data_IF_105227744736
#
_entry.id   IF_105227744736
#
_cell.length_a   1.000
_cell.length_b   1.000
_cell.length_c   1.000
_cell.angle_alpha   90.00
_cell.angle_beta   90.00
_cell.angle_gamma   90.00
#
_symmetry.space_group_name_H-M   'P 1'
#
loop_
_entity.id
_entity.type
_entity.pdbx_description
1 polymer ?
#
# COMPACT_ATOMS: atom_id res chain seq x y z
N UNK A 1 20.60 3.58 8.63
CA UNK A 1 20.35 4.46 9.81
C UNK A 1 20.40 5.87 9.40
N UNK A 2 21.53 6.71 7.91
CA UNK A 2 21.28 7.49 7.41
C UNK A 2 20.45 7.87 6.82
N UNK A 3 19.49 7.41 6.03
CA UNK A 3 18.05 7.65 5.09
C UNK A 3 17.24 8.64 5.69
N UNK A 4 16.88 8.65 7.22
CA UNK A 4 15.80 9.53 7.69
C UNK A 4 16.34 10.96 8.04
N UNK A 5 17.67 11.01 8.24
CA UNK A 5 18.33 12.41 8.67
C UNK A 5 18.60 13.16 7.23
N UNK A 6 19.00 12.53 6.01
CA UNK A 6 19.56 12.84 5.32
C UNK A 6 17.95 13.45 4.44
N UNK A 7 17.01 12.46 4.76
CA UNK A 7 15.74 12.88 4.37
C UNK A 7 14.96 14.35 4.90
N UNK A 8 15.49 14.45 6.44
CA UNK A 8 15.22 15.50 7.21
C UNK A 8 16.35 16.99 6.53
N UNK A 9 17.38 16.68 6.55
CA UNK A 9 18.26 17.59 5.69
C UNK A 9 17.76 17.97 4.30
N UNK A 10 17.63 17.06 3.35
CA UNK A 10 17.26 17.75 2.22
C UNK A 10 15.45 18.41 2.16
N UNK A 11 14.59 17.62 3.19
CA UNK A 11 13.27 18.48 3.52
C UNK A 11 13.37 20.04 3.64
N UNK A 12 14.58 20.26 4.99
CA UNK A 12 14.62 21.54 5.63
C UNK A 12 15.75 22.55 4.33
N UNK A 13 15.97 22.25 3.20
CA UNK A 13 16.99 22.83 2.08
C UNK A 13 16.00 23.15 1.30
N UNK A 14 15.05 22.41 0.88
CA UNK A 14 13.94 22.54 -0.51
C UNK A 14 12.58 23.08 0.33
N UNK A 15 12.38 23.44 1.45
CA UNK A 15 11.06 23.79 1.65
C UNK A 15 10.39 24.92 1.48
N UNK A 16 9.24 25.20 0.70
CA UNK A 16 8.95 26.39 0.12
C UNK A 16 9.97 27.09 -1.23
N UNK A 17 10.28 26.26 -1.89
CA UNK A 17 11.58 26.72 -2.74
C UNK A 17 11.16 26.23 -3.70
N UNK A 18 10.97 27.07 -4.96
CA UNK A 18 10.70 26.65 -6.86
C UNK A 18 12.30 26.09 -7.10
N UNK A 19 12.04 24.63 -7.67
CA UNK A 19 13.19 23.70 -7.62
C UNK A 19 13.43 23.47 -9.16
N UNK A 20 14.51 23.38 -9.45
CA UNK A 20 14.80 22.85 -11.15
C UNK A 20 14.39 21.27 -11.14
N UNK A 21 14.06 21.02 -12.39
CA UNK A 21 13.43 19.40 -12.93
C UNK A 21 14.14 18.74 -11.91
N UNK A 22 15.75 19.00 -11.98
CA UNK A 22 17.07 17.59 -11.54
C UNK A 22 16.89 17.84 -9.82
N UNK A 23 16.70 19.02 -9.41
CA UNK A 23 16.43 18.80 -7.67
C UNK A 23 15.25 18.23 -7.21
N UNK A 24 13.79 18.25 -7.74
CA UNK A 24 13.02 17.61 -8.08
C UNK A 24 13.10 16.37 -8.01
N UNK A 25 13.49 15.75 -8.84
CA UNK A 25 14.25 14.30 -8.79
C UNK A 25 14.85 13.89 -7.80
N UNK A 26 16.04 14.51 -7.06
CA UNK A 26 16.78 14.32 -6.10
C UNK A 26 16.04 13.94 -4.99
N UNK A 27 15.32 14.53 -4.75
CA UNK A 27 14.51 14.90 -3.57
C UNK A 27 13.53 13.97 -3.74
N UNK A 28 12.55 13.52 -5.06
CA UNK A 28 12.23 11.93 -5.54
C UNK A 28 12.49 10.72 -4.93
N UNK A 29 13.75 10.86 -5.03
CA UNK A 29 15.10 9.73 -5.05
C UNK A 29 15.15 9.79 -3.36
N UNK A 30 15.68 10.61 -2.78
CA UNK A 30 15.88 10.96 -1.08
C UNK A 30 14.65 10.32 -0.22
N UNK A 31 13.30 11.16 -0.94
CA UNK A 31 12.28 10.35 -0.65
C UNK A 31 11.92 8.52 -0.27
N UNK A 32 12.03 8.36 -1.19
CA UNK A 32 11.94 6.92 -2.00
C UNK A 32 12.92 5.99 -1.09
N UNK A 33 14.01 6.77 -0.53
CA UNK A 33 14.93 6.02 0.12
C UNK A 33 14.83 6.27 1.61
N UNK A 34 14.00 7.27 1.99
CA UNK A 34 13.25 7.42 3.21
C UNK A 34 12.31 6.71 4.10
N UNK A 35 11.23 6.12 2.11
CA UNK A 35 10.20 5.31 2.94
C UNK A 35 10.95 3.95 2.63
N UNK A 36 11.98 3.59 1.92
CA UNK A 36 12.62 2.34 2.14
C UNK A 36 13.10 1.84 3.66
N UNK A 37 13.81 2.94 4.00
CA UNK A 37 14.38 2.61 5.27
C UNK A 37 13.44 2.79 6.41
N UNK A 38 12.13 3.20 6.52
CA UNK A 38 11.35 3.29 7.37
C UNK A 38 10.64 1.92 7.30
N UNK A 39 10.24 1.29 6.26
CA UNK A 39 9.46 0.01 5.90
C UNK A 39 11.24 -1.09 6.66
N UNK A 40 12.27 -0.93 6.21
CA UNK A 40 13.08 -1.54 7.16
C UNK A 40 12.93 -1.73 8.34
N UNK A 41 13.11 -0.80 8.79
CA UNK A 41 12.91 -0.40 10.59
C UNK A 41 11.53 -1.04 11.07
N UNK A 42 10.92 -0.99 10.42
CA UNK A 42 9.40 -1.75 10.68
C UNK A 42 9.40 -3.21 10.44
N UNK A 43 9.78 -3.48 9.88
CA UNK A 43 10.18 -5.33 9.64
C UNK A 43 11.30 -5.61 10.58
N UNK A 44 12.34 -5.20 11.17
CA UNK A 44 13.02 -5.39 11.70
C UNK A 44 12.40 -4.92 13.26
N UNK A 45 11.63 -4.49 13.25
CA UNK A 45 11.04 -4.69 14.37
C UNK A 45 9.69 -5.42 14.54
N UNK A 46 9.44 -6.01 13.29
CA UNK A 46 8.21 -6.59 13.80
C UNK A 46 8.88 -8.45 13.93
N UNK A 47 9.98 -8.47 12.96
CA UNK A 47 10.99 -9.39 13.06
C UNK A 47 11.15 -9.94 14.88
N UNK A 48 11.68 -8.70 15.71
CA UNK A 48 12.04 -8.46 17.08
C UNK A 48 10.60 -8.98 17.90
N UNK A 49 9.52 -8.38 17.78
CA UNK A 49 8.68 -8.54 18.25
C UNK A 49 8.36 -9.81 17.87
N UNK A 50 7.74 -10.98 16.73
CA UNK A 50 7.48 -12.36 16.36
C UNK A 50 6.26 -12.60 16.00
N UNK A 51 6.13 -13.55 15.95
CA UNK A 51 4.67 -13.60 15.36
C UNK A 51 3.62 -14.19 16.39
N UNK A 52 2.19 -13.52 16.58
CA UNK A 52 1.85 -12.87 15.60
C UNK A 52 1.60 -11.70 15.30
N UNK A 53 2.14 -11.01 16.37
CA UNK A 53 1.82 -9.58 16.68
C UNK A 53 2.85 -8.57 15.32
N UNK A 54 3.99 -9.42 14.97
CA UNK A 54 4.91 -9.06 14.45
C UNK A 54 4.34 -8.31 12.53
N UNK A 55 3.90 -9.27 12.29
CA UNK A 55 2.93 -9.02 11.20
C UNK A 55 2.45 -8.03 10.61
N UNK A 56 1.47 -8.04 12.33
CA UNK A 56 0.39 -6.70 12.40
C UNK A 56 1.07 -5.57 12.47
N UNK A 57 1.99 -5.17 13.02
CA UNK A 57 2.93 -4.17 13.66
C UNK A 57 3.61 -3.46 11.82
N UNK A 58 4.17 -4.82 11.20
CA UNK A 58 4.17 -4.44 9.75
C UNK A 58 3.41 -3.70 9.21
N UNK A 59 2.56 -4.59 9.02
CA UNK A 59 1.13 -4.04 8.36
C UNK A 59 0.88 -2.52 8.52
N UNK A 60 0.61 -2.35 9.52
CA UNK A 60 0.41 -0.85 10.46
C UNK A 60 0.97 -0.22 10.53
N UNK A 61 2.32 -0.15 10.11
CA UNK A 61 3.59 0.77 9.87
C UNK A 61 3.58 1.27 8.04
N UNK A 62 3.42 -0.18 7.27
CA UNK A 62 3.18 0.29 5.90
C UNK A 62 2.41 1.29 5.37
N UNK A 63 0.77 0.63 6.11
CA UNK A 63 -0.41 1.51 5.42
C UNK A 63 -0.16 3.10 6.50
N UNK A 64 0.39 3.21 7.25
CA UNK A 64 0.17 4.85 7.42
C UNK A 64 1.37 5.17 6.95
N UNK A 65 2.37 4.73 6.74
CA UNK A 65 3.36 5.57 5.33
C UNK A 65 2.65 5.86 4.27
N UNK A 66 1.97 4.91 3.85
CA UNK A 66 1.26 4.76 2.71
C UNK A 66 0.00 5.67 2.38
N UNK A 67 -0.82 5.93 3.40
CA UNK A 67 -1.72 6.89 3.52
C UNK A 67 -1.27 8.15 3.90
N UNK A 68 -0.12 8.15 4.43
CA UNK A 68 0.39 9.76 5.03
C UNK A 68 1.10 10.01 3.65
N UNK A 69 1.97 9.45 2.37
CA UNK A 69 1.61 9.83 1.41
C UNK A 69 0.57 10.01 0.70
N UNK A 70 -0.55 9.28 0.65
CA UNK A 70 -1.71 9.70 -0.55
C UNK A 70 -2.32 11.22 0.02
N UNK A 71 -2.82 11.45 1.34
CA UNK A 71 -3.20 12.41 1.94
C UNK A 71 -2.06 13.17 1.18
N UNK A 72 -0.65 13.58 1.65
CA UNK A 72 0.18 14.19 1.00
C UNK A 72 -0.34 14.69 0.08
N UNK A 73 -0.47 14.15 -1.13
CA UNK A 73 -0.63 14.12 -2.69
C UNK A 73 -1.61 14.49 -2.62
N UNK A 74 -2.97 14.31 -1.91
CA UNK A 74 -4.19 15.25 -2.09
C UNK A 74 -4.42 16.30 -1.49
N UNK A 75 -3.57 16.46 -1.06
CA UNK A 75 -3.84 18.12 -0.42
C UNK A 75 -2.95 19.05 -1.05
N UNK A 76 -1.86 18.27 -1.95
CA UNK A 76 -0.77 19.19 -2.47
C UNK A 76 -1.80 19.76 -4.03
N UNK A 77 -2.07 18.08 -4.69
CA UNK A 77 -3.06 18.43 -5.82
C UNK A 77 -4.29 18.64 -6.48
N UNK A 78 -4.35 18.79 -4.89
CA UNK A 78 -5.95 19.73 -5.56
C UNK A 78 -7.23 18.57 -5.38
N UNK A 79 -8.19 18.81 -6.08
CA UNK A 79 -9.33 18.13 -6.94
C UNK A 79 -9.07 17.39 -7.90
N UNK A 80 -7.92 17.41 -8.46
CA UNK A 80 -7.06 16.44 -9.61
C UNK A 80 -7.02 15.51 -9.10
N UNK A 81 -6.45 15.36 -7.84
CA UNK A 81 -5.81 14.10 -6.85
C UNK A 81 -7.17 13.26 -6.16
N UNK A 82 -8.07 13.72 -6.07
CA UNK A 82 -9.73 12.91 -5.42
C UNK A 82 -9.35 11.41 -5.88
N UNK A 83 -8.93 10.98 -7.37
CA UNK A 83 -9.19 9.46 -7.84
C UNK A 83 -8.28 8.66 -6.77
N UNK A 84 -6.69 9.61 -6.32
CA UNK A 84 -5.61 9.02 -6.12
C UNK A 84 -5.70 7.48 -5.09
N UNK A 85 -6.33 7.99 -4.00
CA UNK A 85 -6.45 6.51 -3.00
C UNK A 85 -7.18 5.19 -3.71
N UNK A 86 -8.05 5.62 -4.46
CA UNK A 86 -8.79 4.41 -5.04
C UNK A 86 -7.51 3.90 -6.33
N UNK A 87 -6.92 5.00 -7.28
CA UNK A 87 -5.98 4.32 -8.14
C UNK A 87 -4.80 4.00 -7.87
N UNK A 88 -4.33 4.32 -6.44
CA UNK A 88 -3.41 3.25 -5.96
C UNK A 88 -3.20 2.29 -5.50
N UNK A 89 -4.54 1.83 -4.41
CA UNK A 89 -5.38 0.50 -3.93
C UNK A 89 -5.63 -0.35 -5.50
N UNK A 90 -6.24 0.32 -6.87
CA UNK A 90 -6.22 -0.53 -7.72
C UNK A 90 -4.77 -0.99 -8.71
N UNK A 91 -3.87 -0.21 -8.55
CA UNK A 91 -2.16 -0.52 -9.04
C UNK A 91 -1.84 -1.36 -7.77
N UNK A 92 -1.85 -1.57 -6.62
CA UNK A 92 -1.26 -2.32 -5.86
C UNK A 92 -1.69 -3.90 -5.85
N UNK A 93 -3.26 -4.05 -6.04
CA UNK A 93 -3.74 -5.19 -6.68
C UNK A 93 -3.26 -5.68 -7.72
N UNK A 94 -3.06 -4.93 -8.32
CA UNK A 94 -2.55 -5.06 -10.03
C UNK A 94 -1.27 -5.88 -10.11
N UNK A 95 0.08 -4.87 -9.78
CA UNK A 95 0.86 -5.01 -9.54
C UNK A 95 1.25 -6.25 -8.82
N UNK A 96 0.59 -6.95 -7.45
CA UNK A 96 0.61 -7.80 -6.46
C UNK A 96 0.10 -9.74 -7.33
N UNK A 97 -0.94 -9.37 -7.74
CA UNK A 97 -1.94 -10.46 -8.57
C UNK A 97 -1.10 -10.87 -9.81
N UNK A 98 -1.11 -9.81 -10.92
CA UNK A 98 -0.85 -9.89 -12.21
C UNK A 98 1.10 -10.12 -12.75
N UNK A 99 1.09 -9.30 -11.83
CA UNK A 99 3.29 -8.51 -11.82
C UNK A 99 3.71 -9.78 -11.17
N UNK A 100 3.59 -9.54 -9.65
CA UNK A 100 4.44 -10.23 -8.83
C UNK A 100 4.29 -11.98 -9.28
N UNK A 101 3.12 -12.21 -8.42
CA UNK A 101 2.48 -13.66 -9.05
C UNK A 101 2.64 -14.07 -9.71
N UNK A 102 2.19 -13.71 -11.07
CA UNK A 102 2.58 -13.88 -12.44
C UNK A 102 4.11 -14.08 -12.87
N UNK A 103 4.88 -12.92 -12.08
CA UNK A 103 6.34 -13.42 -12.64
C UNK A 103 6.93 -14.50 -12.06
N UNK A 104 6.47 -14.48 -10.27
CA UNK A 104 6.87 -15.94 -9.62
C UNK A 104 6.55 -17.22 -10.13
N UNK A 105 5.45 -17.08 -10.16
CA UNK A 105 5.02 -18.63 -11.49
C UNK A 105 5.57 -18.96 -12.91
N UNK A 106 5.81 -18.05 -13.59
CA UNK A 106 6.65 -17.95 -15.00
C UNK A 106 8.18 -18.22 -14.18
N UNK A 107 8.81 -17.56 -13.52
CA UNK A 107 10.27 -17.88 -13.38
C UNK A 107 10.07 -19.35 -12.68
N UNK A 108 9.52 -20.15 -11.95
CA UNK A 108 9.17 -20.81 -10.74
C UNK A 108 8.73 -22.17 -12.06
N UNK A 109 8.45 -22.19 -13.23
CA UNK A 109 7.14 -22.66 -14.00
C UNK A 109 8.89 -23.16 -15.09
N UNK A 110 9.55 -21.99 -15.51
CA UNK A 110 10.82 -22.32 -16.48
C UNK A 110 11.98 -22.54 -15.77
N UNK A 111 12.17 -23.31 -14.07
CA UNK A 111 13.29 -23.08 -13.63
C UNK A 111 12.71 -24.62 -12.98
N UNK A 112 11.52 -24.98 -12.63
CA UNK A 112 11.48 -26.20 -11.86
C UNK A 112 10.42 -27.48 -12.59
N UNK A 113 10.01 -26.60 -13.51
CA UNK A 113 8.43 -27.27 -14.06
C UNK A 113 7.31 -27.90 -13.49
N UNK A 114 7.45 -28.55 -12.55
CA UNK A 114 6.38 -28.15 -11.68
C UNK A 114 6.69 -27.35 -10.23
N UNK A 115 6.00 -26.63 -10.21
CA UNK A 115 6.06 -25.80 -8.62
C UNK A 115 5.36 -26.25 -7.48
N UNK A 116 6.10 -26.62 -6.51
CA UNK A 116 5.24 -27.36 -5.26
C UNK A 116 3.99 -26.11 -4.34
N UNK A 117 2.83 -26.60 -4.83
CA UNK A 117 1.71 -25.13 -4.82
C UNK A 117 1.02 -26.06 -3.19
N UNK A 118 1.04 -24.71 -2.38
CA UNK A 118 0.16 -24.81 -1.35
C UNK A 118 -1.12 -24.53 -1.49
N UNK A 119 -2.38 -25.27 -1.96
CA UNK A 119 -3.81 -24.66 -2.43
C UNK A 119 -4.28 -24.52 -1.66
N UNK A 120 -4.25 -24.92 -0.46
CA UNK A 120 -5.06 -24.11 1.16
C UNK A 120 -4.66 -22.92 1.08
N UNK A 121 -3.24 -22.57 1.85
CA UNK A 121 -2.59 -21.44 1.71
C UNK A 121 -2.97 -20.18 0.62
N UNK A 122 -2.53 -20.40 -0.48
CA UNK A 122 -2.41 -19.61 -1.62
C UNK A 122 -4.17 -19.18 -1.92
N UNK A 123 -5.26 -20.56 -2.22
CA UNK A 123 -6.24 -20.08 -1.79
C UNK A 123 -6.83 -18.74 -0.92
N UNK A 124 -6.67 -19.59 0.11
CA UNK A 124 -6.92 -18.48 1.65
C UNK A 124 -6.14 -17.43 1.11
N UNK A 125 -5.17 -16.79 0.25
CA UNK A 125 -4.73 -15.33 0.51
C UNK A 125 -5.81 -14.66 -0.85
N UNK A 126 -5.50 -15.77 -1.48
CA UNK A 126 -6.54 -15.12 -2.72
C UNK A 126 -7.75 -14.95 -2.49
N UNK A 127 -8.57 -15.18 -1.94
CA UNK A 127 -9.83 -15.35 -1.70
C UNK A 127 -9.88 -14.05 -0.49
N UNK A 128 -9.04 -13.95 0.65
CA UNK A 128 -8.58 -12.74 1.08
C UNK A 128 -9.25 -11.43 0.33
N UNK A 129 -7.87 -11.07 -0.32
CA UNK A 129 -7.46 -10.11 -1.41
C UNK A 129 -8.63 -9.82 -2.38
N UNK A 130 -9.45 -10.86 -2.89
CA UNK A 130 -10.51 -10.76 -3.79
C UNK A 130 -11.63 -10.23 -2.75
N UNK A 131 -12.19 -10.70 -1.75
CA UNK A 131 -13.23 -10.31 -0.70
C UNK A 131 -12.95 -8.74 -0.41
N UNK A 132 -11.36 -8.42 0.18
CA UNK A 132 -11.51 -7.24 0.46
C UNK A 132 -11.69 -6.04 -0.62
N UNK A 133 -11.03 -6.41 -1.89
CA UNK A 133 -10.73 -5.48 -3.12
C UNK A 133 -12.26 -5.15 -3.68
N UNK A 134 -13.32 -6.94 -3.44
CA UNK A 134 -14.89 -6.65 -4.30
C UNK A 134 -15.70 -5.73 -3.00
N UNK A 135 -15.46 -6.01 -1.40
CA UNK A 135 -16.07 -5.14 -0.85
C UNK A 135 -15.56 -3.44 -1.02
N UNK A 136 -14.14 -3.72 -0.95
CA UNK A 136 -13.73 -1.65 -0.80
C UNK A 136 -14.08 -0.86 -1.55
N UNK A 137 -13.82 -1.65 -3.33
CA UNK A 137 -13.33 -0.98 -4.50
C UNK A 137 -14.62 -1.11 -5.45
N UNK A 138 -15.08 -2.30 -5.18
CA UNK A 138 -16.26 -2.46 -6.26
C UNK A 138 -17.77 -2.24 -5.60
N UNK A 139 -17.88 -3.07 -4.29
CA UNK A 139 -19.31 -2.49 -3.85
C UNK A 139 -19.75 -0.99 -3.65
N UNK A 140 -19.31 -0.20 -3.12
CA UNK A 140 -19.58 1.13 -2.96
C UNK A 140 -20.46 1.67 -4.34
N UNK A 141 -19.90 1.18 -5.67
CA UNK A 141 -20.97 1.37 -6.93
C UNK A 141 -22.02 1.19 -7.30
N UNK A 142 -22.73 0.11 -6.02
CA UNK A 142 -23.61 -0.56 -6.17
C UNK A 142 -24.86 -0.32 -4.67
N UNK A 143 -23.79 0.75 -4.19
CA UNK A 143 -25.46 1.21 -3.25
C UNK A 143 -25.70 2.29 -3.41
N UNK A 144 -26.95 2.11 -2.94
CA UNK A 144 -28.16 3.25 -3.18
C UNK A 144 -27.84 4.52 -2.06
N UNK A 145 -27.15 4.21 -0.55
CA UNK A 145 -27.46 5.04 0.28
C UNK A 145 -26.72 6.22 -0.11
N UNK A 146 -26.10 6.51 -0.70
CA UNK A 146 -25.42 8.17 -0.98
C UNK A 146 -25.17 8.30 -2.57
N UNK A 147 -24.82 9.61 -3.15
CA UNK A 147 -24.91 9.46 -4.51
C UNK A 147 -23.09 9.75 -4.44
N UNK A 148 -22.91 8.75 -5.47
CA UNK A 148 -21.78 8.17 -5.97
C UNK A 148 -21.43 6.67 -5.33
N UNK A 149 -19.82 6.59 -5.83
CA UNK A 149 -19.24 5.35 -5.23
C UNK A 149 -18.75 5.40 -3.63
N UNK A 150 -19.28 5.68 -3.20
CA UNK A 150 -19.22 5.78 -1.69
C UNK A 150 -19.69 5.56 -0.68
N UNK A 151 -19.72 4.67 0.54
CA UNK A 151 -20.49 3.77 1.59
C UNK A 151 -20.07 5.05 2.18
N UNK A 152 -22.16 4.71 3.10
CA UNK A 152 -22.48 5.38 3.90
C UNK A 152 -21.48 5.41 5.76
N UNK A 153 -21.78 5.80 6.46
CA UNK A 153 -20.85 5.66 7.65
C UNK A 153 -21.13 4.44 8.50
N UNK A 154 -22.58 3.96 8.25
CA UNK A 154 -22.52 2.26 8.61
C UNK A 154 -22.11 1.56 8.32
N UNK A 155 -22.04 1.71 6.20
CA UNK A 155 -21.66 0.88 5.62
C UNK A 155 -20.26 0.72 5.74
N UNK A 156 -19.45 2.24 6.07
CA UNK A 156 -17.78 1.96 6.19
C UNK A 156 -17.53 1.67 7.55
N UNK A 157 -18.22 1.50 8.40
CA UNK A 157 -18.22 0.98 9.78
C UNK A 157 -17.92 -0.82 9.89
N UNK A 158 -18.91 -1.15 9.36
CA UNK A 158 -19.27 -2.67 8.74
C UNK A 158 -18.23 -3.13 7.83
N UNK A 159 -17.57 -2.47 6.69
CA UNK A 159 -16.96 -2.89 5.92
C UNK A 159 -14.93 -2.66 7.20
N UNK A 160 -14.98 -1.92 7.49
CA UNK A 160 -13.62 -1.90 8.32
C UNK A 160 -13.79 -2.82 9.36
N UNK A 161 -14.95 -3.38 10.08
CA UNK A 161 -14.90 -4.41 11.00
C UNK A 161 -14.72 -6.01 10.34
N UNK A 162 -15.36 -5.88 9.22
CA UNK A 162 -15.52 -7.16 8.42
C UNK A 162 -13.80 -7.26 7.92
N UNK A 163 -13.47 -6.28 7.43
CA UNK A 163 -12.33 -6.38 6.83
C UNK A 163 -10.98 -6.65 7.92
N UNK A 164 -11.20 -5.94 9.35
CA UNK A 164 -10.14 -6.56 10.11
C UNK A 164 -10.79 -8.00 10.80
N UNK A 165 -11.58 -8.32 10.63
CA UNK A 165 -12.17 -9.81 10.89
C UNK A 165 -11.51 -10.80 9.74
N UNK A 166 -11.61 -10.49 8.80
CA UNK A 166 -10.84 -11.24 7.67
C UNK A 166 -9.37 -11.56 7.39
N UNK A 167 -8.39 -10.42 8.29
CA UNK A 167 -7.32 -10.71 8.86
C UNK A 167 -6.63 -11.37 9.77
#
# INVERSE_FOLDING_TARGET
>A
MIGPVLAIVVLVLTWGRDLPALVVTLVAVVLGGAVLAAVHHAEVVAHRVGEPFGSLVLAVAVTIIEVALIITLMLSGGAKTASLPRDTVFAAVMITCNGIVGLSLLLGALRYKVTRFNAEGTGAALATVATLTTLSLVLPTFTTSRPGPEFSPSQLTFAAFASLGLY
#
